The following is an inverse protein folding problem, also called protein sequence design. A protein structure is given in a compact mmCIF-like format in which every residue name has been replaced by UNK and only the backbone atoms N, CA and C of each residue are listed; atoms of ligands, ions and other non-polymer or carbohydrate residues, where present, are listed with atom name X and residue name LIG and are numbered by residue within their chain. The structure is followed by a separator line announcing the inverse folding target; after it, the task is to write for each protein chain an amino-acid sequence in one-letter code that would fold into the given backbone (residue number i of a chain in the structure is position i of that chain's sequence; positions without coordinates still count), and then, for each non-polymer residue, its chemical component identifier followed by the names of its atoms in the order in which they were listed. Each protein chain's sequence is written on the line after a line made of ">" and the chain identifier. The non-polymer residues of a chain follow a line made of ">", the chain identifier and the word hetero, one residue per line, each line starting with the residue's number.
data_IF_261959691567
#
_entry.id   IF_261959691567
#
_cell.length_a   1.000
_cell.length_b   1.000
_cell.length_c   1.000
_cell.angle_alpha   90.00
_cell.angle_beta   90.00
_cell.angle_gamma   90.00
#
_symmetry.space_group_name_H-M   'P 1'
#
loop_
_entity.id
_entity.type
_entity.pdbx_description
1 polymer ?
#
# COMPACT_ATOMS: atom_id res chain seq x y z
N UNK A 1 -1.12 -19.21 -9.19
CA UNK A 1 -1.30 -18.80 -7.50
C UNK A 1 -2.17 -18.10 -8.25
N UNK A 2 -2.94 -17.62 -6.91
CA UNK A 2 -4.34 -16.78 -6.97
C UNK A 2 -3.70 -15.44 -6.14
N UNK A 3 -4.42 -14.37 -6.64
CA UNK A 3 -3.59 -13.61 -6.19
C UNK A 3 -4.55 -11.93 -6.03
N UNK A 4 -4.38 -11.34 -4.93
CA UNK A 4 -5.61 -10.50 -4.47
C UNK A 4 -4.43 -8.89 -4.70
N UNK A 5 -4.87 -8.06 -5.71
CA UNK A 5 -4.48 -6.74 -5.70
C UNK A 5 -5.49 -6.00 -5.06
N UNK A 6 -4.83 -5.18 -3.60
CA UNK A 6 -6.00 -4.74 -2.94
C UNK A 6 -5.45 -3.27 -2.84
N UNK A 7 -6.08 -2.23 -3.75
CA UNK A 7 -6.04 -1.05 -4.03
C UNK A 7 -6.38 -0.19 -2.97
N UNK A 8 -6.84 1.52 -3.25
CA UNK A 8 -7.62 2.14 -2.77
C UNK A 8 -8.14 3.29 -3.82
N UNK A 9 -9.29 3.63 -3.96
CA UNK A 9 -10.03 4.44 -5.01
C UNK A 9 -9.59 5.98 -4.55
N UNK A 10 -8.23 6.05 -3.96
CA UNK A 10 -8.12 7.75 -4.18
C UNK A 10 -7.10 8.62 -5.17
N UNK A 11 -6.88 7.63 -6.33
CA UNK A 11 -6.27 8.38 -7.21
C UNK A 11 -5.78 7.07 -7.96
N UNK A 12 -5.32 7.88 -9.60
CA UNK A 12 -5.28 7.03 -10.54
C UNK A 12 -4.06 6.17 -10.48
N UNK A 13 -2.99 7.14 -9.84
CA UNK A 13 -1.66 6.42 -9.96
C UNK A 13 -1.39 4.85 -9.00
N UNK A 14 -2.07 5.07 -8.07
CA UNK A 14 -1.61 3.60 -7.33
C UNK A 14 -2.82 2.47 -8.19
N UNK A 15 -3.68 2.54 -8.50
CA UNK A 15 -4.29 2.20 -9.40
C UNK A 15 -4.08 1.48 -10.85
N UNK A 16 -2.86 2.25 -11.61
CA UNK A 16 -2.26 2.43 -12.64
C UNK A 16 -1.03 1.34 -12.34
N UNK A 17 -0.53 1.15 -11.07
CA UNK A 17 0.63 0.79 -10.79
C UNK A 17 -0.14 -0.60 -10.69
N UNK A 18 -1.41 -1.10 -9.79
CA UNK A 18 -1.80 -2.40 -9.39
C UNK A 18 -2.16 -3.05 -10.64
N UNK A 19 -3.00 -2.57 -11.92
CA UNK A 19 -3.16 -2.82 -13.30
C UNK A 19 -2.53 -3.46 -14.16
N UNK A 20 -1.32 -2.67 -14.16
CA UNK A 20 -0.02 -3.04 -14.41
C UNK A 20 0.78 -4.44 -13.99
N UNK A 21 0.58 -4.46 -12.55
CA UNK A 21 1.33 -5.76 -12.01
C UNK A 21 -0.09 -6.70 -12.57
N UNK A 22 -1.30 -6.67 -12.25
CA UNK A 22 -2.09 -7.65 -12.84
C UNK A 22 -1.67 -8.13 -14.36
N UNK A 23 -2.03 -7.23 -14.94
CA UNK A 23 -1.09 -7.55 -16.46
C UNK A 23 -0.60 -8.28 -16.56
N UNK A 24 0.39 -8.52 -15.78
CA UNK A 24 2.25 -8.90 -15.97
C UNK A 24 1.91 -10.51 -15.18
N UNK A 25 0.81 -10.55 -14.60
CA UNK A 25 0.87 -11.58 -13.38
C UNK A 25 -0.14 -12.47 -14.64
N UNK A 26 -1.55 -12.13 -15.10
CA UNK A 26 -2.59 -12.44 -15.52
C UNK A 26 -1.73 -13.30 -16.95
N UNK A 27 -0.12 -12.60 -18.01
CA UNK A 27 0.44 -13.31 -19.11
C UNK A 27 1.03 -14.16 -18.39
N UNK A 28 1.14 -14.39 -16.81
CA UNK A 28 2.28 -15.36 -17.03
C UNK A 28 1.21 -16.80 -15.86
N UNK A 29 -0.19 -16.59 -16.26
CA UNK A 29 -0.74 -17.32 -15.93
C UNK A 29 -1.45 -17.57 -14.73
N UNK A 30 -1.37 -16.64 -14.03
CA UNK A 30 -2.00 -16.44 -12.47
C UNK A 30 -3.30 -15.95 -12.65
N UNK A 31 -4.17 -16.67 -11.21
CA UNK A 31 -5.39 -15.85 -11.53
C UNK A 31 -5.35 -14.51 -10.77
N UNK A 32 -5.88 -13.57 -10.93
CA UNK A 32 -5.62 -12.16 -10.06
C UNK A 32 -6.79 -11.31 -10.20
N UNK A 33 -7.22 -11.28 -9.07
CA UNK A 33 -8.17 -10.28 -8.16
C UNK A 33 -8.32 -8.70 -7.99
N UNK A 34 -8.42 -8.04 -8.66
CA UNK A 34 -8.29 -6.45 -8.37
C UNK A 34 -9.65 -5.97 -7.40
N UNK A 35 -9.22 -5.23 -6.13
CA UNK A 35 -10.68 -4.56 -5.28
C UNK A 35 -9.64 -3.71 -5.26
N UNK A 36 -11.01 -2.52 -4.52
CA UNK A 36 -10.57 -1.40 -4.21
C UNK A 36 -11.09 -1.95 -2.34
N UNK A 37 -10.46 -1.93 -1.77
CA UNK A 37 -10.12 -1.72 0.08
C UNK A 37 -11.41 -0.98 0.43
N UNK A 38 -11.98 0.63 0.46
CA UNK A 38 -12.88 0.84 0.56
C UNK A 38 -14.44 0.19 0.32
N UNK A 39 -14.54 -0.63 -0.81
CA UNK A 39 -15.96 -1.40 -1.00
C UNK A 39 -16.18 -2.26 -0.28
N UNK A 40 -15.17 -2.57 1.20
CA UNK A 40 -15.75 -3.74 2.05
C UNK A 40 -16.09 -2.61 3.25
N UNK A 41 -15.74 -1.39 3.20
CA UNK A 41 -16.95 -0.79 3.86
C UNK A 41 -18.51 -0.48 3.18
N UNK A 42 -18.62 -0.40 1.83
CA UNK A 42 -19.80 0.29 1.08
C UNK A 42 -19.54 0.75 -0.05
N UNK A 43 -19.95 0.91 -1.27
CA UNK A 43 -20.18 2.09 -1.99
C UNK A 43 -19.93 3.48 -2.08
N UNK A 44 -20.21 3.61 -0.67
CA UNK A 44 -21.19 4.89 -0.11
C UNK A 44 -19.64 5.52 0.85
N UNK A 45 -18.48 4.18 1.37
CA UNK A 45 -17.77 4.82 1.91
C UNK A 45 -16.63 4.95 1.00
N UNK A 46 -16.19 4.22 -0.06
CA UNK A 46 -15.52 4.13 -1.46
C UNK A 46 -15.63 5.53 -1.94
N UNK A 47 -16.99 5.80 -1.98
CA UNK A 47 -16.97 7.24 -2.86
C UNK A 47 -16.70 8.32 -1.95
N UNK A 48 -16.98 8.73 -0.41
CA UNK A 48 -16.59 9.29 0.39
C UNK A 48 -15.00 9.67 0.40
N UNK A 49 -14.59 8.31 0.64
CA UNK A 49 -13.09 8.62 0.89
C UNK A 49 -12.19 8.81 -0.40
N UNK A 50 -12.85 7.97 -1.64
CA UNK A 50 -12.20 8.90 -2.45
C UNK A 50 -12.54 10.47 -2.86
N UNK A 51 -13.70 10.73 -2.49
CA UNK A 51 -13.98 12.25 -3.28
C UNK A 51 -13.98 12.90 -1.48
N UNK A 52 -13.17 12.52 -0.60
CA UNK A 52 -12.97 13.47 0.51
C UNK A 52 -11.54 13.83 0.13
N UNK A 53 -10.95 12.45 0.34
CA UNK A 53 -9.57 13.05 -0.31
C UNK A 53 -8.92 13.81 -1.79
N UNK A 54 -9.61 13.70 -2.37
CA UNK A 54 -9.55 14.43 -3.79
C UNK A 54 -9.99 15.95 -4.03
N UNK A 55 -11.03 16.27 -2.83
CA UNK A 55 -11.35 16.97 -2.22
C UNK A 55 -10.02 17.79 -1.56
N UNK A 56 -9.95 17.79 -0.89
CA UNK A 56 -8.64 18.14 0.15
C UNK A 56 -7.13 18.34 -0.92
N UNK A 57 -7.08 17.47 -0.92
CA UNK A 57 -5.94 17.74 -2.29
C UNK A 57 -6.13 18.41 -2.83
N UNK A 58 -7.23 18.89 -3.56
CA UNK A 58 -7.48 19.97 -4.49
C UNK A 58 -7.70 21.70 -4.29
N UNK A 59 -8.63 21.28 -2.63
CA UNK A 59 -8.94 22.50 -2.63
C UNK A 59 -8.88 23.15 -1.52
N UNK A 60 -7.25 22.36 -0.72
CA UNK A 60 -6.81 22.91 0.55
C UNK A 60 -5.38 22.14 0.41
N UNK A 61 -4.87 22.00 0.00
CA UNK A 61 -3.76 21.77 -0.06
C UNK A 61 -2.54 21.95 1.19
N UNK A 62 -2.61 23.28 1.41
CA UNK A 62 -1.95 23.39 2.83
C UNK A 62 -2.75 22.51 4.21
N UNK A 63 -3.89 22.22 4.08
CA UNK A 63 -3.77 21.22 5.60
C UNK A 63 -3.41 19.71 5.09
N UNK A 64 -3.23 19.14 3.50
CA UNK A 64 -2.48 18.08 3.81
C UNK A 64 -1.17 18.15 3.90
N UNK A 65 -0.52 19.26 3.35
CA UNK A 65 1.21 19.37 4.05
C UNK A 65 0.48 19.13 5.35
N UNK A 66 0.01 19.86 6.67
CA UNK A 66 -0.09 19.73 7.65
C UNK A 66 -0.09 18.58 8.39
N UNK A 67 -1.35 17.87 7.56
CA UNK A 67 -1.43 16.62 8.00
C UNK A 67 -0.46 15.63 7.71
N UNK A 68 0.37 15.86 6.91
CA UNK A 68 1.94 15.07 6.55
C UNK A 68 2.69 15.52 7.88
N UNK A 69 3.12 16.68 8.01
CA UNK A 69 4.11 17.16 8.80
C UNK A 69 3.34 16.78 10.15
N UNK A 70 2.42 16.76 10.77
CA UNK A 70 1.67 16.18 11.73
C UNK A 70 1.92 14.46 11.72
N UNK A 71 1.20 13.91 11.01
CA UNK A 71 1.80 12.33 10.63
C UNK A 71 3.50 11.92 10.84
N UNK A 72 4.04 12.54 9.91
CA UNK A 72 5.68 12.00 9.96
C UNK A 72 6.24 12.57 12.00
N UNK A 73 5.41 13.72 12.51
CA UNK A 73 5.93 13.36 13.95
C UNK A 73 5.37 11.93 14.89
N UNK A 74 3.94 11.81 14.60
CA UNK A 74 3.30 10.38 15.23
C UNK A 74 3.43 9.15 15.16
N UNK A 75 3.67 9.18 13.66
CA UNK A 75 3.78 8.04 12.75
C UNK A 75 5.40 7.20 13.38
N UNK A 76 5.35 5.95 13.54
CA UNK A 76 6.92 5.60 14.36
C UNK A 76 6.52 3.62 13.89
N UNK A 77 6.88 3.11 13.74
CA UNK A 77 6.92 1.55 13.99
C UNK A 77 6.56 1.15 15.19
N UNK A 78 6.77 2.05 16.08
CA UNK A 78 6.10 1.40 17.32
C UNK A 78 4.90 2.22 17.41
N UNK A 79 4.60 3.10 17.09
CA UNK A 79 3.09 4.30 17.23
C UNK A 79 2.48 4.22 16.15
N UNK A 80 1.21 3.56 16.63
CA UNK A 80 0.23 3.80 15.06
C UNK A 80 -0.22 5.49 14.98
N UNK A 81 -0.64 5.94 13.75
CA UNK A 81 -1.76 7.19 13.63
C UNK A 81 -3.12 6.50 14.19
N UNK A 82 -3.71 7.69 14.10
CA UNK A 82 -5.29 8.06 14.24
C UNK A 82 -6.06 7.79 12.46
N UNK A 83 -5.04 7.25 11.59
CA UNK A 83 -5.34 6.82 10.14
C UNK A 83 -4.99 5.56 9.95
N UNK A 84 -4.18 4.83 10.86
CA UNK A 84 -3.65 3.44 11.05
C UNK A 84 -4.93 2.71 11.75
N UNK A 85 -5.75 3.56 12.83
CA UNK A 85 -6.96 2.63 13.50
C UNK A 85 -7.86 3.31 12.49
N UNK A 86 -8.41 4.02 12.10
CA UNK A 86 -9.60 4.20 11.15
C UNK A 86 -9.34 3.65 9.93
N UNK A 87 -8.37 3.41 9.13
CA UNK A 87 -8.68 1.74 8.43
C UNK A 87 -8.13 0.69 8.78
N UNK A 88 -7.91 0.19 10.18
CA UNK A 88 -8.08 -1.03 10.56
C UNK A 88 -9.55 -1.78 10.75
N UNK A 89 -10.63 -0.33 11.11
CA UNK A 89 -12.42 -0.91 10.97
C UNK A 89 -12.48 -1.64 9.89
N UNK A 90 -12.03 -1.80 9.02
CA UNK A 90 -12.15 -3.31 7.84
C UNK A 90 -11.14 -4.21 7.88
N UNK A 91 -10.65 -4.26 9.02
CA UNK A 91 -10.29 -5.46 9.20
C UNK A 91 -10.51 -6.81 9.48
N UNK A 92 -11.69 -6.57 10.03
CA UNK A 92 -12.73 -7.61 10.29
C UNK A 92 -13.29 -8.89 8.66
N UNK A 93 -13.82 -7.55 8.31
CA UNK A 93 -14.31 -7.67 6.70
C UNK A 93 -13.18 -8.10 5.68
N UNK A 94 -12.44 -7.77 5.76
CA UNK A 94 -10.96 -8.03 5.02
C UNK A 94 -10.44 -9.59 5.41
N UNK A 95 -10.49 -9.87 6.32
CA UNK A 95 -9.99 -11.08 6.79
C UNK A 95 -11.23 -12.13 6.62
N UNK A 96 -12.57 -11.80 6.64
CA UNK A 96 -13.05 -12.70 6.05
C UNK A 96 -13.24 -13.11 4.43
N UNK A 97 -13.41 -11.96 3.59
CA UNK A 97 -13.28 -12.35 1.98
C UNK A 97 -12.04 -12.87 2.22
N UNK A 98 -10.64 -12.70 2.60
CA UNK A 98 -9.06 -13.53 2.28
C UNK A 98 -9.48 -14.66 2.52
N UNK A 99 -10.42 -15.42 3.37
CA UNK A 99 -10.42 -16.46 4.12
C UNK A 99 -11.45 -17.66 3.26
N UNK A 100 -12.36 -16.63 2.60
CA UNK A 100 -13.55 -17.24 1.68
C UNK A 100 -12.99 -17.39 0.05
N UNK A 101 -11.88 -16.84 -0.16
CA UNK A 101 -11.48 -16.68 -1.65
C UNK A 101 -10.03 -17.46 -1.72
N UNK A 102 -9.63 -17.39 -0.78
CA UNK A 102 -8.07 -18.31 -0.27
C UNK A 102 -6.69 -17.86 -1.36
N UNK A 103 -6.29 -16.48 -1.15
CA UNK A 103 -5.42 -16.05 -1.97
C UNK A 103 -3.70 -17.22 -1.45
N UNK A 104 -3.08 -16.95 -2.38
CA UNK A 104 -1.75 -17.30 -2.67
C UNK A 104 -0.82 -16.05 -2.07
N UNK A 105 -1.27 -14.89 -2.32
CA UNK A 105 -0.40 -13.51 -2.38
C UNK A 105 -1.03 -12.22 -2.46
N UNK A 106 -0.85 -11.64 -1.97
CA UNK A 106 -1.38 -10.19 -1.74
C UNK A 106 -0.90 -9.10 -2.08
N UNK A 107 -0.71 -8.23 -3.05
CA UNK A 107 -0.19 -7.23 -3.38
C UNK A 107 -0.42 -5.64 -3.50
N UNK A 108 -0.41 -5.06 -2.71
CA UNK A 108 -0.98 -3.75 -2.62
C UNK A 108 -0.01 -2.47 -2.63
N UNK A 109 -0.50 -1.76 -3.73
CA UNK A 109 0.11 0.03 -4.27
C UNK A 109 -0.44 0.58 -2.97
N UNK A 110 -0.92 0.61 -2.46
CA UNK A 110 -1.67 1.36 -2.14
C UNK A 110 -1.44 1.76 0.16
N UNK A 111 -1.17 2.33 0.51
CA UNK A 111 -0.72 2.74 1.85
C UNK A 111 -2.01 2.20 2.89
N UNK A 112 -3.29 2.72 2.27
CA UNK A 112 -4.50 2.09 3.52
C UNK A 112 -4.42 0.88 3.93
N UNK A 113 -4.53 0.02 2.65
CA UNK A 113 -4.56 -1.21 2.29
C UNK A 113 -3.35 -2.29 3.09
N UNK A 114 -2.17 -1.67 3.15
CA UNK A 114 -1.21 -1.92 3.69
C UNK A 114 -1.23 -2.11 5.49
N UNK A 115 -1.92 -0.93 6.16
CA UNK A 115 -1.87 -0.70 7.26
C UNK A 115 -3.51 -1.80 8.01
N UNK A 116 -4.21 -1.84 6.93
CA UNK A 116 -5.29 -2.59 6.99
C UNK A 116 -4.61 -4.20 7.15
N UNK A 117 -4.06 -4.75 6.35
CA UNK A 117 -2.86 -5.90 5.98
C UNK A 117 -2.13 -6.13 7.37
N UNK A 118 -1.49 -5.12 7.79
CA UNK A 118 -0.80 -4.92 9.13
C UNK A 118 -1.35 -5.26 10.38
N UNK A 119 -2.38 -4.80 10.24
CA UNK A 119 -3.64 -5.21 11.78
C UNK A 119 -3.89 -6.60 11.84
N UNK A 120 -4.32 -7.27 10.66
CA UNK A 120 -4.34 -8.37 10.47
C UNK A 120 -3.27 -9.41 10.71
N UNK A 121 -1.87 -8.87 10.37
CA UNK A 121 -1.05 -9.69 10.80
C UNK A 121 -0.23 -9.72 12.19
N UNK A 122 -0.57 -8.20 12.61
CA UNK A 122 -0.42 -8.18 13.96
C UNK A 122 -1.34 -9.11 15.12
N UNK A 123 -2.43 -9.05 14.49
CA UNK A 123 -3.31 -9.89 15.11
C UNK A 123 -3.34 -11.52 15.11
N UNK A 124 -2.57 -11.94 13.95
CA UNK A 124 -2.10 -13.40 13.86
C UNK A 124 -3.58 -13.92 13.15
N UNK A 125 -4.34 -13.18 12.45
CA UNK A 125 -5.00 -13.28 11.49
C UNK A 125 -4.33 -14.16 9.54
N UNK A 126 -3.36 -13.27 9.36
CA UNK A 126 -3.10 -13.13 8.05
C UNK A 126 -1.81 -13.51 8.04
N UNK A 127 -1.76 -15.11 7.54
CA UNK A 127 -0.63 -15.92 7.30
C UNK A 127 0.12 -15.50 5.33
N UNK A 128 -1.09 -15.03 4.71
CA UNK A 128 -0.57 -14.90 3.36
C UNK A 128 0.49 -14.10 3.22
N UNK A 129 1.67 -13.68 2.24
CA UNK A 129 2.12 -12.89 2.38
C UNK A 129 1.58 -11.78 1.40
N UNK A 130 2.48 -10.23 2.04
CA UNK A 130 2.04 -9.34 1.97
C UNK A 130 3.23 -8.67 0.77
N UNK A 131 3.08 -8.37 -0.36
CA UNK A 131 4.08 -7.11 -1.01
C UNK A 131 3.58 -5.66 -1.13
N UNK A 132 4.01 -4.94 -0.75
CA UNK A 132 3.40 -3.44 -0.94
C UNK A 132 4.54 -3.04 -1.79
N UNK A 133 3.85 -1.82 -3.12
CA UNK A 133 4.19 -1.50 -3.89
C UNK A 133 4.46 -0.16 -3.86
N UNK A 134 6.06 0.94 -3.85
CA UNK A 134 5.84 2.40 -3.32
C UNK A 134 5.23 2.86 -4.89
N UNK A 135 4.55 4.01 -4.69
CA UNK A 135 4.25 4.66 -5.61
C UNK A 135 4.45 5.67 -5.95
N UNK A 136 5.12 6.29 -4.81
CA UNK A 136 5.38 7.59 -4.81
C UNK A 136 7.07 7.71 -4.62
N UNK A 137 7.59 8.88 -5.76
CA UNK A 137 8.56 9.22 -5.22
C UNK A 137 9.67 10.28 -4.10
N UNK A 138 8.48 10.57 -3.45
CA UNK A 138 8.98 10.52 -1.41
C UNK A 138 8.83 9.59 -0.52
N UNK A 139 9.10 9.56 -0.08
CA UNK A 139 8.97 9.10 1.11
C UNK A 139 7.55 9.71 2.42
N UNK A 140 6.59 9.04 2.13
CA UNK A 140 5.08 9.73 2.87
C UNK A 140 5.43 9.22 4.40
N UNK A 141 4.80 10.04 5.17
CA UNK A 141 4.74 9.08 6.32
C UNK A 141 3.36 8.06 6.36
N UNK A 142 3.44 7.08 7.41
CA UNK A 142 2.77 6.25 7.67
C UNK A 142 3.11 4.82 7.48
N UNK A 143 4.50 4.67 5.80
CA UNK A 143 5.26 3.70 5.61
C UNK A 143 5.62 3.11 6.87
N UNK A 144 6.19 3.52 7.67
CA UNK A 144 6.76 3.06 9.21
C UNK A 144 5.90 2.23 10.17
N UNK A 145 4.81 2.16 9.68
CA UNK A 145 3.64 1.77 10.67
C UNK A 145 3.09 0.41 10.11
N UNK A 146 3.83 0.34 8.52
CA UNK A 146 3.36 -1.43 8.04
C UNK A 146 4.35 -2.30 8.14
N UNK A 147 4.03 -3.43 8.48
CA UNK A 147 4.70 -4.68 8.46
C UNK A 147 4.15 -5.43 7.69
N UNK A 148 4.97 -4.92 6.00
CA UNK A 148 4.42 -5.95 4.93
C UNK A 148 5.63 -7.10 4.59
N UNK A 149 5.57 -8.06 4.31
CA UNK A 149 6.84 -9.16 3.98
C UNK A 149 7.94 -8.84 2.84
N UNK A 150 7.80 -7.68 1.95
CA UNK A 150 8.28 -6.75 1.04
C UNK A 150 7.96 -5.77 0.67
N UNK A 151 8.85 -4.60 0.06
CA UNK A 151 8.33 -3.20 -0.32
C UNK A 151 8.95 -3.15 -1.33
N UNK A 152 8.48 -3.28 -2.94
CA UNK A 152 8.75 -2.50 -4.21
C UNK A 152 9.03 -0.94 -4.11
N UNK A 153 10.18 -0.52 -4.15
CA UNK A 153 10.44 0.73 -3.96
C UNK A 153 11.15 1.25 -5.21
N UNK A 154 10.06 2.38 -5.69
CA UNK A 154 10.55 3.10 -7.08
C UNK A 154 11.69 3.16 -7.39
N UNK A 155 12.71 3.88 -6.48
CA UNK A 155 13.97 4.53 -6.76
C UNK A 155 15.10 4.49 -5.79
N UNK A 156 16.26 4.43 -5.85
CA UNK A 156 17.23 4.23 -4.80
C UNK A 156 17.41 5.11 -3.44
N UNK A 157 16.84 6.00 -4.06
CA UNK A 157 17.06 7.26 -3.58
C UNK A 157 16.19 7.60 -1.83
N UNK A 158 15.13 6.85 -1.84
CA UNK A 158 14.18 6.07 -1.05
C UNK A 158 14.53 4.86 -0.04
N UNK A 159 15.66 4.68 -0.41
CA UNK A 159 15.86 3.38 0.22
C UNK A 159 16.08 4.06 1.75
N UNK A 160 17.29 5.11 1.83
CA UNK A 160 17.90 5.66 2.82
C UNK A 160 16.93 6.21 3.87
N UNK A 161 15.90 6.61 3.34
CA UNK A 161 14.53 7.46 4.07
C UNK A 161 13.90 6.47 4.83
N UNK A 162 13.39 5.35 3.92
CA UNK A 162 12.51 4.15 4.29
C UNK A 162 13.63 3.74 5.76
N UNK A 163 14.71 3.60 5.55
CA UNK A 163 15.35 2.60 6.53
C UNK A 163 15.17 3.77 7.81
N UNK A 164 15.89 4.68 7.74
CA UNK A 164 15.95 5.58 8.78
C UNK A 164 14.27 5.97 9.26
N UNK A 165 13.28 5.52 8.67
CA UNK A 165 11.99 5.50 9.32
C UNK A 165 11.66 4.35 10.16
N UNK A 166 12.48 2.87 9.72
CA UNK A 166 12.40 2.22 10.75
C UNK A 166 12.06 0.61 9.76
N UNK A 167 11.65 1.12 8.41
CA UNK A 167 10.99 -0.45 7.69
C UNK A 167 12.86 -0.94 7.73
N UNK A 168 12.31 -2.26 7.77
CA UNK A 168 13.65 -3.54 7.27
C UNK A 168 14.53 -3.21 6.36
N UNK A 169 15.65 -3.14 6.10
CA UNK A 169 16.64 -3.30 5.02
C UNK A 169 16.09 -4.55 3.95
N UNK A 170 16.23 -5.50 4.93
CA UNK A 170 16.49 -6.63 4.12
C UNK A 170 14.95 -7.26 3.16
N UNK A 171 14.32 -6.46 3.93
CA UNK A 171 12.31 -6.48 3.02
C UNK A 171 12.44 -5.37 2.09
N UNK A 172 13.45 -4.21 1.49
CA UNK A 172 13.08 -3.60 0.65
C UNK A 172 13.67 -3.54 -0.55
N UNK A 173 12.90 -3.70 -1.58
CA UNK A 173 12.90 -4.53 -3.00
C UNK A 173 13.16 -2.94 -4.01
N UNK A 174 14.40 -2.79 -4.60
CA UNK A 174 14.79 -1.69 -5.67
C UNK A 174 14.03 -2.16 -7.04
N UNK A 175 12.99 -1.56 -7.44
CA UNK A 175 12.05 -2.05 -8.98
C UNK A 175 13.33 -1.62 -10.20
N UNK A 176 14.21 -0.63 -9.89
CA UNK A 176 15.30 -0.71 -11.01
C UNK A 176 16.72 -0.87 -9.89
N UNK A 177 17.34 -1.61 -10.93
CA UNK A 177 18.83 -1.89 -10.48
C UNK A 177 19.60 -1.05 -11.62
N UNK A 178 20.60 -0.22 -11.00
CA UNK A 178 21.28 0.41 -11.86
C UNK A 178 21.98 -0.49 -13.14
N UNK A 179 22.19 -1.87 -13.27
CA UNK A 179 22.22 -2.68 -14.63
C UNK A 179 21.03 -2.60 -15.54
N UNK A 180 20.61 -2.45 -15.50
CA UNK A 180 19.06 -2.25 -16.20
C UNK A 180 18.92 -0.94 -17.30
N UNK A 181 19.92 0.28 -16.50
CA UNK A 181 19.72 1.50 -17.21
C UNK A 181 20.63 1.75 -17.94
N UNK A 182 21.96 0.77 -17.83
CA UNK A 182 23.30 0.56 -18.63
C UNK A 182 22.98 -0.27 -20.05
N UNK A 183 22.17 -0.68 -19.87
CA UNK A 183 21.69 -1.76 -21.39
C UNK A 183 21.25 -1.14 -22.19
N UNK A 184 20.06 0.22 -22.09
CA UNK A 184 19.43 0.90 -22.90
C UNK A 184 20.17 2.18 -23.89
N UNK A 185 21.99 2.22 -23.22
CA UNK A 185 22.96 3.24 -23.57
C UNK A 185 23.46 2.62 -24.52
N UNK A 186 23.52 1.22 -24.44
CA UNK A 186 24.51 0.50 -26.24
C UNK A 186 23.71 0.08 -26.99
#
# INVERSE_FOLDING_TARGET
>A
MKILILSCNTGEGHNSAGKAVMEAALLRGHEVEFMDLMLLGGKTVSHMVGGAYISIVRHIPAFFSLLYKVGGLISSSTRKSPVYYANSLLAGRLDRYIKEHSFDLILTPHLYAAEVLTCLKHRGLLSVPVIAIGTDYTCIPFWEETDCDCYIVPQKDLLGELIHKGLPKKRLCLLYTSDAADELDG
#
